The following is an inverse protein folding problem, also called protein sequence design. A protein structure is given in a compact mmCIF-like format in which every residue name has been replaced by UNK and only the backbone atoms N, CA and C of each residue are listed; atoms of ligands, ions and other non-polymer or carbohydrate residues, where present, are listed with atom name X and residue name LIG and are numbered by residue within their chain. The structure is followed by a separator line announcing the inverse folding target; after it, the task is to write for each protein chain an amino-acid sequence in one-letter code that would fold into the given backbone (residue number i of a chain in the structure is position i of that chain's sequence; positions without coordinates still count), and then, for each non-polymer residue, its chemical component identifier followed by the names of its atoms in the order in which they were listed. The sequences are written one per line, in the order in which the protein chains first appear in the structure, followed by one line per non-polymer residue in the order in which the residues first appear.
data_IF_949972465540
#
_entry.id   IF_949972465540
#
_cell.length_a   1.000
_cell.length_b   1.000
_cell.length_c   1.000
_cell.angle_alpha   90.00
_cell.angle_beta   90.00
_cell.angle_gamma   90.00
#
_symmetry.space_group_name_H-M   'P 1'
#
loop_
_entity.id
_entity.type
_entity.pdbx_description
1 polymer ?
#
# COMPACT_ATOMS: atom_id res chain seq x y z
N UNK A 1 12.20 -45.78 -14.63
CA UNK A 1 12.51 -46.69 -13.49
C UNK A 1 12.00 -46.29 -11.96
N UNK A 2 10.92 -47.42 -11.55
CA UNK A 2 10.43 -46.91 -10.41
C UNK A 2 10.69 -46.53 -9.30
N UNK A 3 10.08 -45.60 -8.95
CA UNK A 3 9.05 -45.97 -7.83
C UNK A 3 9.10 -46.28 -6.29
N UNK A 4 9.01 -45.32 -5.29
CA UNK A 4 8.11 -45.99 -3.96
C UNK A 4 7.93 -44.32 -3.71
N UNK A 5 7.07 -44.18 -2.76
CA UNK A 5 5.60 -44.17 -2.41
C UNK A 5 5.71 -44.42 -1.13
N UNK A 6 5.81 -43.75 -0.17
CA UNK A 6 5.23 -43.89 1.33
C UNK A 6 3.83 -42.95 1.48
N UNK A 7 2.30 -43.81 1.78
CA UNK A 7 1.61 -42.97 2.04
C UNK A 7 1.65 -42.58 4.00
N UNK A 8 1.37 -41.97 3.95
CA UNK A 8 0.80 -41.79 5.39
C UNK A 8 -0.54 -40.65 5.77
N UNK A 9 -1.43 -41.48 5.21
CA UNK A 9 -3.04 -41.27 5.39
C UNK A 9 -3.02 -40.75 7.33
N UNK A 10 -3.90 -39.97 7.90
CA UNK A 10 -4.75 -39.99 8.73
C UNK A 10 -5.47 -38.89 8.83
N UNK A 11 -6.78 -38.58 8.83
CA UNK A 11 -7.97 -37.32 8.89
C UNK A 11 -7.77 -37.25 10.35
N UNK A 12 -8.28 -35.69 10.47
CA UNK A 12 -9.42 -35.25 11.09
C UNK A 12 -10.45 -34.18 10.58
N UNK A 13 -11.37 -34.15 10.37
CA UNK A 13 -12.38 -33.44 10.17
C UNK A 13 -12.56 -32.27 11.46
N UNK A 14 -13.05 -31.33 10.57
CA UNK A 14 -14.13 -30.41 11.50
C UNK A 14 -14.32 -29.30 10.48
N UNK A 15 -15.55 -29.06 10.44
CA UNK A 15 -16.60 -28.03 9.61
C UNK A 15 -16.74 -27.79 11.39
N UNK A 16 -16.77 -26.57 11.86
CA UNK A 16 -17.58 -25.76 13.23
C UNK A 16 -17.09 -24.39 13.64
N UNK A 17 -17.31 -24.01 12.68
CA UNK A 17 -18.42 -22.09 12.97
C UNK A 17 -19.75 -22.08 13.46
N UNK A 18 -20.35 -23.21 14.02
CA UNK A 18 -21.37 -22.59 15.03
C UNK A 18 -21.31 -23.32 16.70
N UNK A 19 -21.70 -22.30 17.04
CA UNK A 19 -21.33 -21.73 18.44
C UNK A 19 -21.92 -23.08 19.43
N UNK A 20 -21.33 -23.47 20.38
CA UNK A 20 -21.58 -23.70 21.29
C UNK A 20 -22.75 -22.83 22.18
N UNK A 21 -23.72 -24.14 22.30
CA UNK A 21 -25.49 -23.20 22.70
C UNK A 21 -25.28 -23.04 23.75
N UNK A 22 -26.12 -21.55 23.22
CA UNK A 22 -26.64 -20.81 24.00
C UNK A 22 -28.25 -21.60 24.80
N UNK A 23 -27.38 -22.45 25.94
CA UNK A 23 -29.36 -22.62 26.68
C UNK A 23 -30.30 -21.43 27.34
N UNK A 24 -31.04 -21.38 27.24
CA UNK A 24 -32.20 -20.68 27.20
C UNK A 24 -32.31 -20.03 28.41
N UNK A 25 -31.64 -18.70 29.27
CA UNK A 25 -31.37 -18.26 30.17
C UNK A 25 -31.61 -16.60 30.15
N UNK A 26 -32.43 -16.37 30.25
CA UNK A 26 -33.23 -14.58 30.63
C UNK A 26 -32.00 -13.60 31.09
N UNK A 27 -32.79 -12.10 30.73
CA UNK A 27 -32.41 -11.00 30.66
C UNK A 27 -31.79 -11.16 32.22
N UNK A 28 -30.59 -10.12 32.42
CA UNK A 28 -30.49 -9.92 33.58
C UNK A 28 -28.83 -8.75 33.20
N UNK A 29 -28.99 -7.38 33.70
CA UNK A 29 -28.12 -6.28 33.13
C UNK A 29 -26.50 -7.31 33.79
N UNK A 30 -25.53 -7.48 33.36
CA UNK A 30 -24.58 -7.89 33.72
C UNK A 30 -23.11 -6.43 32.92
N UNK A 31 -23.30 -5.33 34.98
CA UNK A 31 -21.72 -4.86 34.72
C UNK A 31 -20.87 -5.34 34.58
N UNK A 32 -20.30 -5.75 34.14
CA UNK A 32 -18.56 -6.17 33.73
C UNK A 32 -18.05 -4.95 33.21
N UNK A 33 -16.65 -4.52 33.77
CA UNK A 33 -15.61 -3.91 33.09
C UNK A 33 -16.09 -4.23 31.65
N UNK A 34 -15.84 -2.65 30.51
CA UNK A 34 -15.65 -2.67 29.73
C UNK A 34 -14.34 -3.66 28.88
N UNK A 35 -15.12 -4.83 28.25
CA UNK A 35 -13.64 -5.73 27.26
C UNK A 35 -13.10 -4.45 26.72
N UNK A 36 -11.72 -4.29 26.78
CA UNK A 36 -10.24 -3.85 26.09
C UNK A 36 -10.51 -4.14 25.05
N UNK A 37 -11.32 -4.49 24.32
CA UNK A 37 -10.79 -4.80 22.77
C UNK A 37 -9.25 -4.42 22.85
N UNK A 38 -9.06 -5.71 21.79
CA UNK A 38 -7.29 -5.39 21.28
C UNK A 38 -7.65 -4.21 20.18
N UNK A 39 -6.42 -3.28 20.50
CA UNK A 39 -6.65 -1.78 19.92
C UNK A 39 -6.75 -2.35 18.56
N UNK A 40 -7.51 -1.89 17.38
CA UNK A 40 -7.47 -2.04 16.01
C UNK A 40 -6.12 -2.10 15.98
N UNK A 41 -5.27 -2.57 15.42
CA UNK A 41 -4.13 -1.85 14.63
C UNK A 41 -4.62 -0.71 13.86
N UNK A 42 -3.81 0.63 14.72
CA UNK A 42 -4.06 1.73 14.24
C UNK A 42 -4.12 2.16 12.82
N UNK A 43 -5.08 2.37 12.15
CA UNK A 43 -5.74 3.01 10.89
C UNK A 43 -4.31 3.67 10.76
N UNK A 44 -3.19 3.13 9.30
CA UNK A 44 -2.34 3.84 9.59
C UNK A 44 -2.94 4.82 8.54
N UNK A 45 -2.44 6.70 9.00
CA UNK A 45 -3.22 7.73 8.49
C UNK A 45 -2.22 7.36 7.04
N UNK A 46 -2.51 7.02 6.30
CA UNK A 46 -2.37 7.29 4.88
C UNK A 46 -2.77 8.50 4.56
N UNK A 47 -2.73 9.32 5.15
CA UNK A 47 -2.84 10.89 4.20
C UNK A 47 -2.97 10.94 2.88
N UNK A 48 -3.68 10.07 1.97
CA UNK A 48 -3.80 10.27 0.74
C UNK A 48 -3.74 11.70 0.17
N UNK A 49 -3.17 12.87 0.28
CA UNK A 49 -3.24 13.82 -0.34
C UNK A 49 -3.02 13.53 -1.85
N UNK A 50 -3.95 13.54 -2.74
CA UNK A 50 -3.38 13.62 -4.33
C UNK A 50 -2.88 15.06 -4.69
N UNK A 51 -1.51 14.77 -4.69
CA UNK A 51 -0.39 15.48 -5.75
C UNK A 51 -1.10 15.27 -7.09
N UNK A 52 -1.07 15.84 -8.71
CA UNK A 52 -1.29 15.64 -9.43
C UNK A 52 -0.06 16.37 -10.13
N UNK A 53 0.78 15.46 -11.02
CA UNK A 53 1.51 16.40 -12.17
C UNK A 53 1.45 16.05 -13.31
N UNK A 54 0.45 16.95 -14.00
CA UNK A 54 0.26 16.20 -15.45
C UNK A 54 2.30 16.95 -16.09
N UNK A 55 2.13 15.97 -17.01
CA UNK A 55 3.24 16.47 -17.93
C UNK A 55 3.51 15.77 -19.24
N UNK A 56 3.89 16.49 -20.31
CA UNK A 56 4.14 15.01 -21.77
C UNK A 56 3.14 14.17 -21.86
N UNK A 57 1.68 14.35 -21.99
CA UNK A 57 0.37 13.82 -21.93
C UNK A 57 0.65 12.38 -20.45
N UNK A 58 1.54 12.49 -19.88
CA UNK A 58 1.72 11.61 -18.54
C UNK A 58 1.03 12.01 -17.75
N UNK A 59 0.50 11.47 -16.60
CA UNK A 59 -0.29 12.13 -15.08
C UNK A 59 0.24 11.07 -14.29
N UNK A 60 1.27 11.59 -13.38
CA UNK A 60 1.60 10.99 -11.75
C UNK A 60 0.22 11.30 -10.64
N UNK A 61 0.28 10.36 -10.42
CA UNK A 61 -0.37 10.58 -9.05
C UNK A 61 0.05 9.72 -7.82
N UNK A 62 0.13 10.97 -6.63
CA UNK A 62 0.98 10.09 -5.24
C UNK A 62 -0.01 9.69 -4.41
N UNK A 63 0.77 8.95 -3.58
CA UNK A 63 -0.23 7.91 -1.99
C UNK A 63 1.26 8.24 -1.24
N UNK A 64 0.83 8.20 -0.19
CA UNK A 64 2.30 7.93 0.67
C UNK A 64 2.00 7.15 1.84
N UNK A 65 2.82 6.30 2.64
CA UNK A 65 2.49 5.63 3.80
C UNK A 65 3.11 5.69 4.81
N UNK A 66 3.27 6.53 5.77
CA UNK A 66 4.21 6.37 7.27
C UNK A 66 3.99 5.21 7.92
N UNK A 67 4.74 4.11 7.87
CA UNK A 67 4.63 3.24 9.13
C UNK A 67 5.67 3.17 10.06
N UNK A 68 5.18 3.42 11.75
CA UNK A 68 6.24 3.39 12.02
C UNK A 68 7.23 2.01 12.66
N UNK A 69 6.93 1.39 11.49
CA UNK A 69 7.94 -0.11 11.64
C UNK A 69 9.24 -0.08 10.46
N UNK A 70 8.67 0.41 9.61
CA UNK A 70 9.80 0.85 9.22
C UNK A 70 10.68 2.30 9.28
N UNK A 71 11.83 2.84 9.36
CA UNK A 71 12.20 4.33 10.11
C UNK A 71 12.48 5.06 8.58
N UNK A 72 11.50 5.11 7.40
CA UNK A 72 11.09 5.19 6.70
C UNK A 72 9.94 5.68 6.35
N UNK A 73 9.89 7.15 5.52
CA UNK A 73 8.75 7.63 4.43
C UNK A 73 8.79 7.12 3.26
N UNK A 74 7.81 5.83 2.81
CA UNK A 74 7.40 5.09 1.57
C UNK A 74 6.39 6.42 0.70
N UNK A 75 6.57 6.42 -0.52
CA UNK A 75 5.61 6.81 -1.53
C UNK A 75 5.58 6.08 -2.29
N UNK A 76 4.03 5.63 -2.99
CA UNK A 76 3.79 5.29 -4.42
C UNK A 76 3.53 6.25 -5.65
N UNK A 77 4.45 5.99 -6.53
CA UNK A 77 3.79 6.78 -7.75
C UNK A 77 2.82 6.15 -8.70
N UNK A 78 1.90 6.44 -9.13
CA UNK A 78 1.62 5.56 -10.38
C UNK A 78 1.34 6.88 -11.36
N UNK A 79 1.78 6.83 -11.93
CA UNK A 79 1.92 7.48 -13.72
C UNK A 79 0.65 6.52 -14.72
N UNK A 80 0.25 7.38 -15.31
CA UNK A 80 -0.69 7.36 -16.68
C UNK A 80 -0.39 7.75 -17.56
N UNK A 81 -0.76 6.97 -19.15
CA UNK A 81 -0.93 7.62 -20.15
C UNK A 81 -2.21 8.12 -20.42
N UNK A 82 -2.57 9.46 -20.38
CA UNK A 82 -4.07 10.01 -20.63
C UNK A 82 -4.30 10.58 -21.80
N UNK A 83 -3.22 9.93 -23.14
CA UNK A 83 -3.55 10.11 -24.09
C UNK A 83 -3.53 9.01 -25.32
N UNK A 84 -4.20 9.30 -26.78
CA UNK A 84 -4.10 7.81 -27.54
C UNK A 84 -2.90 7.71 -28.26
N UNK A 85 -1.51 8.08 -27.38
CA UNK A 85 -0.22 7.73 -28.14
C UNK A 85 0.17 7.13 -27.11
N UNK A 86 1.82 6.80 -27.46
CA UNK A 86 2.69 6.07 -26.56
C UNK A 86 3.71 7.53 -26.26
N UNK A 87 4.08 7.31 -25.03
CA UNK A 87 4.61 8.68 -24.45
C UNK A 87 5.69 8.52 -23.29
N UNK A 88 6.93 8.98 -23.65
CA UNK A 88 7.84 8.61 -23.17
C UNK A 88 8.07 10.09 -22.12
N UNK A 89 9.04 10.06 -21.15
CA UNK A 89 9.12 11.32 -20.63
C UNK A 89 10.48 11.00 -19.03
N UNK A 90 11.22 11.78 -18.36
CA UNK A 90 11.75 11.24 -17.13
C UNK A 90 10.37 12.46 -15.75
N UNK A 91 10.00 10.96 -14.94
CA UNK A 91 9.16 11.98 -13.69
C UNK A 91 10.69 12.41 -12.90
N UNK A 92 10.53 13.17 -12.04
CA UNK A 92 11.99 14.11 -10.98
C UNK A 92 11.13 13.80 -9.99
N UNK A 93 11.68 13.14 -8.86
CA UNK A 93 10.72 13.45 -7.70
C UNK A 93 12.25 14.08 -6.90
N UNK A 94 11.76 15.43 -6.27
CA UNK A 94 12.82 15.82 -5.39
C UNK A 94 12.09 15.87 -3.74
N UNK A 95 12.77 14.96 -2.86
CA UNK A 95 12.49 15.08 -1.37
C UNK A 95 13.21 16.42 -0.39
N UNK A 96 13.33 17.25 0.22
CA UNK A 96 13.20 17.52 1.30
C UNK A 96 13.23 18.03 2.55
N UNK A 97 13.76 17.55 3.58
CA UNK A 97 13.64 17.58 4.69
C UNK A 97 14.46 18.63 5.57
N UNK A 98 14.43 19.87 5.80
CA UNK A 98 15.31 20.57 6.67
C UNK A 98 16.38 21.08 5.42
N UNK A 99 17.75 20.92 5.95
CA UNK A 99 18.44 21.37 4.90
C UNK A 99 19.07 20.39 3.99
N UNK A 100 18.00 18.66 4.40
CA UNK A 100 18.73 17.64 3.07
C UNK A 100 17.59 18.04 2.31
N UNK A 101 18.50 17.38 0.75
CA UNK A 101 17.48 17.25 -0.43
C UNK A 101 17.94 16.15 -1.37
N UNK A 102 17.05 15.14 -1.74
CA UNK A 102 17.32 13.82 -2.20
C UNK A 102 16.32 14.29 -3.77
N UNK A 103 17.01 14.16 -4.66
CA UNK A 103 15.95 13.54 -6.09
C UNK A 103 16.27 12.10 -6.77
N UNK A 104 14.87 11.76 -6.94
CA UNK A 104 14.96 10.49 -7.56
C UNK A 104 14.28 10.67 -9.26
N UNK A 105 15.32 10.01 -10.26
CA UNK A 105 14.30 9.99 -11.63
C UNK A 105 14.29 8.92 -11.66
N UNK A 106 12.93 8.54 -12.39
CA UNK A 106 12.09 7.31 -13.36
C UNK A 106 11.96 8.06 -14.93
N UNK A 107 12.58 7.20 -15.56
CA UNK A 107 11.83 6.84 -17.00
C UNK A 107 10.64 6.36 -16.81
N UNK A 108 9.78 7.07 -17.53
CA UNK A 108 8.67 6.30 -17.86
C UNK A 108 8.51 6.53 -19.18
N UNK A 109 7.86 5.16 -19.82
CA UNK A 109 7.51 5.07 -21.57
C UNK A 109 6.29 4.07 -21.46
N UNK A 110 5.11 4.43 -21.31
CA UNK A 110 3.78 3.99 -21.44
C UNK A 110 3.01 3.97 -22.65
N UNK A 111 2.57 2.99 -23.31
CA UNK A 111 1.75 3.08 -24.14
C UNK A 111 -0.11 3.55 -23.99
N UNK A 112 -0.74 3.92 -24.90
CA UNK A 112 -2.09 4.26 -25.09
C UNK A 112 -2.70 3.76 -23.48
N UNK A 113 -2.95 4.57 -22.57
CA UNK A 113 -4.11 3.71 -21.64
C UNK A 113 -3.39 3.41 -20.59
N UNK A 114 -2.28 3.16 -21.15
CA UNK A 114 -1.45 2.02 -19.63
C UNK A 114 -0.86 3.26 -18.63
N UNK A 115 -0.73 2.64 -16.91
CA UNK A 115 -0.30 2.65 -16.03
C UNK A 115 0.90 1.77 -15.51
N UNK A 116 1.73 2.69 -14.81
CA UNK A 116 2.33 1.75 -13.93
C UNK A 116 2.90 2.76 -12.56
N UNK A 117 3.28 1.82 -11.72
CA UNK A 117 3.69 2.12 -10.34
C UNK A 117 5.08 1.99 -9.94
N UNK A 118 5.59 3.12 -9.13
CA UNK A 118 6.88 2.99 -8.47
C UNK A 118 6.88 3.23 -7.23
N UNK A 119 7.61 2.58 -6.31
CA UNK A 119 7.89 2.68 -4.91
C UNK A 119 9.21 3.54 -4.79
N UNK A 120 9.44 4.42 -4.10
CA UNK A 120 10.13 5.36 -3.49
C UNK A 120 10.03 5.31 -1.96
N UNK A 121 11.75 5.57 -1.17
CA UNK A 121 11.24 5.04 0.45
C UNK A 121 12.71 6.28 0.49
N UNK A 122 12.61 7.20 1.42
CA UNK A 122 13.04 8.05 2.23
C UNK A 122 13.21 8.38 3.79
N UNK A 123 14.49 8.78 3.67
CA UNK A 123 15.06 8.70 5.61
C UNK A 123 13.63 8.92 6.80
N UNK A 124 12.99 9.93 5.92
CA UNK A 124 12.01 10.55 6.97
C UNK A 124 11.12 11.17 6.18
N UNK A 125 10.02 11.91 7.09
CA UNK A 125 8.64 12.70 6.36
C UNK A 125 9.75 14.16 5.90
N UNK A 126 9.28 14.04 4.54
CA UNK A 126 9.46 16.04 3.92
C UNK A 126 8.90 15.86 3.33
N UNK A 127 9.22 17.31 2.61
CA UNK A 127 8.18 18.30 1.64
C UNK A 127 9.03 16.66 0.18
N UNK A 128 7.63 16.94 -0.60
CA UNK A 128 7.78 16.24 -1.94
C UNK A 128 7.48 17.28 -3.23
N UNK A 129 8.30 17.94 -3.80
CA UNK A 129 8.11 18.39 -5.32
C UNK A 129 8.40 17.60 -6.49
N UNK A 130 7.38 17.32 -7.72
CA UNK A 130 7.58 16.85 -8.55
C UNK A 130 8.09 17.72 -10.11
N UNK A 131 8.26 17.14 -10.74
CA UNK A 131 8.51 17.74 -11.75
C UNK A 131 9.17 16.76 -12.97
N UNK A 132 8.79 16.99 -15.13
CA UNK A 132 8.89 16.46 -16.09
C UNK A 132 10.00 16.99 -16.61
N UNK A 133 10.79 15.77 -17.08
CA UNK A 133 11.80 16.10 -18.28
C UNK A 133 11.90 15.48 -19.81
N UNK A 134 12.13 16.17 -20.49
CA UNK A 134 11.78 15.44 -21.88
C UNK A 134 13.23 13.76 -21.65
N UNK A 135 12.75 12.62 -22.10
CA UNK A 135 13.31 11.71 -22.11
C UNK A 135 15.09 11.70 -23.04
#
# INVERSE_FOLDING_TARGET
MRRRRVLTALSFAATGLAGCTSGPAKSGPKWGPPETEPGTPTRDDSTTRPTTSPGFGLQASFAYQTSTATDGFAITVTVRNTVDQSRRAILVVTWSAGDDSRTEERRVSLDPGESTSYEMTFPEVGDLSFSWRDA
#
